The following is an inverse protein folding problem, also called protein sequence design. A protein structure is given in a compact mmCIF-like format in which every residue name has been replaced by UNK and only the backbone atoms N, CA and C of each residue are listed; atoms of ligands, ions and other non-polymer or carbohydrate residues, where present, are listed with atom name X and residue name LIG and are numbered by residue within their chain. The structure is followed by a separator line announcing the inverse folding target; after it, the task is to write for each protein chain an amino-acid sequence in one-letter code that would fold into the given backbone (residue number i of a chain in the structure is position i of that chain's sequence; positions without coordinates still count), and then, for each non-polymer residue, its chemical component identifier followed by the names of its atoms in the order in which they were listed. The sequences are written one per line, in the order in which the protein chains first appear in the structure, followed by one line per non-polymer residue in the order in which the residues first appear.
data_IF_535283085219
#
_entry.id   IF_535283085219
#
_cell.length_a   1.000
_cell.length_b   1.000
_cell.length_c   1.000
_cell.angle_alpha   90.00
_cell.angle_beta   90.00
_cell.angle_gamma   90.00
#
_symmetry.space_group_name_H-M   'P 1'
#
loop_
_entity.id
_entity.type
_entity.pdbx_description
1 polymer ?
#
# COMPACT_ATOMS: atom_id res chain seq x y z
N UNK A 1 -5.76 28.50 -24.73
CA UNK A 1 -6.96 29.68 -24.25
C UNK A 1 -7.66 28.70 -23.12
N UNK A 2 -8.37 29.48 -22.12
CA UNK A 2 -8.81 28.85 -20.88
C UNK A 2 -10.44 28.73 -21.39
N UNK A 3 -11.41 28.06 -20.90
CA UNK A 3 -12.59 27.43 -21.20
C UNK A 3 -13.36 27.18 -20.03
N UNK A 4 -14.35 27.01 -20.32
CA UNK A 4 -15.70 26.51 -19.44
C UNK A 4 -16.74 26.16 -20.97
N UNK A 5 -17.42 25.29 -20.48
CA UNK A 5 -18.04 24.23 -21.99
C UNK A 5 -18.94 23.90 -21.82
N UNK A 6 -20.29 24.05 -21.42
CA UNK A 6 -21.78 23.28 -21.30
C UNK A 6 -21.82 22.73 -22.48
N UNK A 7 -22.40 21.25 -22.70
CA UNK A 7 -23.44 20.33 -23.91
C UNK A 7 -24.04 19.34 -22.99
N UNK A 8 -25.24 20.00 -23.58
CA UNK A 8 -26.27 19.49 -23.37
C UNK A 8 -27.23 18.63 -23.86
N UNK A 9 -26.80 18.13 -24.80
CA UNK A 9 -27.25 17.35 -25.93
C UNK A 9 -27.32 15.81 -24.83
N UNK A 10 -28.81 15.83 -25.63
CA UNK A 10 -29.36 14.23 -24.52
C UNK A 10 -28.02 12.93 -24.22
N UNK A 11 -27.43 12.07 -23.63
CA UNK A 11 -26.35 11.10 -24.33
C UNK A 11 -24.90 11.74 -24.25
N UNK A 12 -25.23 12.72 -24.47
CA UNK A 12 -23.63 13.47 -24.72
C UNK A 12 -23.47 14.47 -23.48
N UNK A 13 -23.68 14.65 -22.45
CA UNK A 13 -23.96 16.02 -21.61
C UNK A 13 -22.33 16.12 -20.78
N UNK A 14 -22.10 17.19 -21.17
CA UNK A 14 -20.48 17.56 -20.36
C UNK A 14 -20.35 18.50 -19.98
N UNK A 15 -19.31 18.86 -18.58
CA UNK A 15 -19.17 20.50 -18.31
C UNK A 15 -17.37 20.35 -18.13
N UNK A 16 -16.90 20.83 -19.07
CA UNK A 16 -15.70 21.04 -19.63
C UNK A 16 -14.73 22.52 -18.89
N UNK A 17 -14.05 21.91 -18.31
CA UNK A 17 -13.29 23.49 -17.52
C UNK A 17 -11.76 22.89 -18.14
N UNK A 18 -10.80 24.31 -19.02
CA UNK A 18 -9.93 24.03 -18.94
C UNK A 18 -9.34 25.61 -18.68
N UNK A 19 -7.71 25.35 -17.65
CA UNK A 19 -7.60 26.47 -17.33
C UNK A 19 -5.64 26.26 -17.98
N UNK A 20 -5.59 27.18 -19.05
CA UNK A 20 -4.17 27.37 -19.43
C UNK A 20 -2.59 27.31 -18.92
N UNK A 21 -3.22 27.90 -17.67
CA UNK A 21 -1.90 28.20 -17.02
C UNK A 21 -2.35 27.61 -15.58
N UNK A 22 -2.95 28.52 -14.43
CA UNK A 22 -3.44 28.20 -13.26
C UNK A 22 -4.42 28.17 -13.65
N UNK A 23 -5.73 27.35 -11.95
CA UNK A 23 -6.77 27.10 -11.80
C UNK A 23 -6.55 27.15 -10.55
N UNK A 24 -6.95 27.97 -9.34
CA UNK A 24 -7.61 28.05 -8.13
C UNK A 24 -8.69 27.97 -7.28
N UNK A 25 -8.75 27.48 -7.06
CA UNK A 25 -9.92 26.99 -6.27
C UNK A 25 -9.85 27.41 -4.57
N UNK A 26 -10.77 27.95 -4.03
CA UNK A 26 -10.82 29.01 -2.88
C UNK A 26 -12.37 28.56 -2.29
N UNK A 27 -12.59 27.44 -1.33
CA UNK A 27 -13.56 27.38 -0.86
C UNK A 27 -13.68 28.06 0.54
N UNK A 28 -14.49 28.40 1.46
CA UNK A 28 -14.83 28.99 2.64
C UNK A 28 -15.55 27.99 3.38
N UNK A 29 -15.78 27.49 3.21
CA UNK A 29 -16.60 26.30 4.06
C UNK A 29 -16.32 25.23 3.42
N UNK A 30 -17.60 24.33 3.15
CA UNK A 30 -17.54 22.88 2.53
C UNK A 30 -17.31 22.71 0.68
N UNK A 31 -16.54 21.46 0.35
CA UNK A 31 -16.82 21.34 -0.49
C UNK A 31 -17.25 19.62 -0.16
N UNK A 32 -17.96 19.19 -1.50
CA UNK A 32 -18.36 17.72 -1.60
C UNK A 32 -18.13 17.52 -3.05
N UNK A 33 -17.89 16.22 -3.31
CA UNK A 33 -17.94 15.85 -4.26
C UNK A 33 -17.65 14.28 -4.62
N UNK A 34 -18.73 14.12 -5.20
CA UNK A 34 -19.27 12.95 -5.60
C UNK A 34 -19.76 12.34 -7.13
N UNK A 35 -18.95 11.34 -7.17
CA UNK A 35 -18.67 10.78 -8.79
C UNK A 35 -19.45 9.41 -8.84
N UNK A 36 -20.25 9.31 -9.71
CA UNK A 36 -21.38 8.09 -9.72
C UNK A 36 -20.23 7.04 -10.68
N UNK A 37 -19.33 6.91 -11.45
CA UNK A 37 -18.42 6.54 -12.19
C UNK A 37 -17.12 7.00 -11.58
N UNK A 38 -16.05 6.52 -12.71
CA UNK A 38 -14.70 6.11 -12.35
C UNK A 38 -14.34 8.11 -11.92
N UNK A 39 -13.31 7.85 -11.48
CA UNK A 39 -12.54 9.10 -11.04
C UNK A 39 -11.05 8.69 -11.34
N UNK A 40 -10.39 9.74 -12.37
CA UNK A 40 -8.93 9.70 -12.47
C UNK A 40 -8.13 11.01 -12.30
N UNK A 41 -7.19 10.43 -11.29
CA UNK A 41 -6.13 11.92 -11.00
C UNK A 41 -5.14 11.58 -11.27
N UNK A 42 -4.46 12.93 -12.55
CA UNK A 42 -3.53 12.61 -13.02
C UNK A 42 -2.45 13.93 -12.95
N UNK A 43 -1.15 13.70 -12.25
CA UNK A 43 -0.20 14.29 -11.32
C UNK A 43 1.33 14.27 -12.20
N UNK A 44 1.59 15.26 -13.00
CA UNK A 44 2.97 14.85 -13.72
C UNK A 44 4.20 15.54 -12.99
N UNK A 45 3.88 16.16 -11.58
CA UNK A 45 4.92 16.83 -10.68
C UNK A 45 4.27 16.38 -9.19
N UNK A 46 4.42 17.30 -8.22
CA UNK A 46 4.09 17.25 -6.88
C UNK A 46 2.36 16.87 -6.37
N UNK A 47 1.89 15.89 -5.47
CA UNK A 47 0.58 16.20 -5.33
C UNK A 47 0.95 16.27 -3.58
N UNK A 48 0.43 17.06 -2.73
CA UNK A 48 0.36 17.55 -1.45
C UNK A 48 -0.95 17.51 -0.92
N UNK A 49 -1.07 16.53 -0.08
CA UNK A 49 -2.61 16.67 0.98
C UNK A 49 -1.83 17.31 2.18
N UNK A 50 -2.80 18.16 2.52
CA UNK A 50 -2.63 18.19 4.20
C UNK A 50 -3.79 18.58 5.11
N UNK A 51 -4.02 17.61 5.47
CA UNK A 51 -5.36 17.40 6.38
C UNK A 51 -5.10 17.79 7.75
N UNK A 52 -5.51 18.93 8.02
CA UNK A 52 -5.78 19.08 9.81
C UNK A 52 -6.73 18.79 10.54
N UNK A 53 -7.45 17.50 10.25
CA UNK A 53 -8.30 17.05 11.48
C UNK A 53 -8.21 15.47 10.78
N UNK A 54 -9.16 14.71 10.98
CA UNK A 54 -9.25 13.33 10.23
C UNK A 54 -9.61 13.08 8.93
N UNK A 55 -7.82 12.27 8.09
CA UNK A 55 -8.33 11.69 7.44
C UNK A 55 -8.47 10.44 6.78
N UNK A 56 -9.56 10.00 6.38
CA UNK A 56 -10.78 8.50 6.55
C UNK A 56 -10.58 7.87 4.77
N UNK A 57 -10.17 7.14 4.61
CA UNK A 57 -10.11 6.59 3.33
C UNK A 57 -10.80 4.84 3.27
N UNK A 58 -11.59 4.65 2.77
CA UNK A 58 -12.40 3.84 2.21
C UNK A 58 -12.25 3.19 1.14
N UNK A 59 -11.72 1.26 1.26
CA UNK A 59 -11.82 1.07 -0.72
C UNK A 59 -12.04 -0.07 -0.32
N UNK A 60 -13.50 -0.69 -0.67
CA UNK A 60 -14.15 -2.15 -0.92
C UNK A 60 -13.25 -3.28 -1.38
N UNK A 61 -12.42 -2.73 -2.50
CA UNK A 61 -11.77 -3.85 -3.29
C UNK A 61 -10.82 -3.98 -2.75
N UNK A 62 -9.67 -2.99 -3.57
CA UNK A 62 -8.26 -3.15 -3.45
C UNK A 62 -7.64 -1.61 -3.20
N UNK A 63 -6.65 -1.44 -2.97
CA UNK A 63 -5.47 -0.27 -2.75
C UNK A 63 -4.33 -0.60 -3.15
N UNK A 64 -3.82 -0.12 -4.80
CA UNK A 64 -2.54 -0.36 -4.63
C UNK A 64 -1.80 0.51 -4.47
N UNK A 65 -0.84 0.81 -4.35
CA UNK A 65 0.48 1.65 -3.66
C UNK A 65 1.50 1.32 -4.37
N UNK A 66 2.10 1.93 -5.90
CA UNK A 66 3.52 1.61 -6.05
C UNK A 66 4.14 3.50 -6.01
N UNK A 67 5.19 3.19 -5.45
CA UNK A 67 6.41 3.78 -4.90
C UNK A 67 7.83 4.11 -5.82
N UNK A 68 8.34 4.83 -6.66
CA UNK A 68 9.87 4.35 -6.86
C UNK A 68 10.61 4.89 -6.32
N UNK A 69 10.31 5.51 -5.04
CA UNK A 69 11.69 5.80 -4.41
C UNK A 69 11.26 5.89 -2.62
N UNK A 70 11.05 6.49 -1.69
CA UNK A 70 11.49 6.46 -0.46
C UNK A 70 9.60 5.90 0.47
N UNK A 71 9.25 4.91 0.56
CA UNK A 71 7.59 5.16 1.51
C UNK A 71 8.06 5.02 2.90
N UNK A 72 7.56 5.79 3.15
CA UNK A 72 7.61 5.93 4.68
C UNK A 72 6.32 6.83 5.50
N UNK A 73 6.01 5.82 6.66
CA UNK A 73 4.74 5.71 7.46
C UNK A 73 5.23 5.92 8.69
N UNK A 74 4.55 7.21 9.36
CA UNK A 74 5.27 7.80 10.45
C UNK A 74 3.75 8.14 11.73
N UNK A 75 3.75 7.58 12.28
CA UNK A 75 2.48 8.17 13.38
C UNK A 75 3.02 8.14 14.87
N UNK A 76 2.66 9.27 15.55
CA UNK A 76 3.55 9.97 17.07
C UNK A 76 2.53 8.81 18.09
N UNK A 77 1.22 8.43 18.11
CA UNK A 77 0.79 7.64 19.10
C UNK A 77 0.83 6.22 18.57
N UNK A 78 0.22 5.89 17.64
CA UNK A 78 0.16 4.07 16.98
C UNK A 78 -0.25 3.80 15.66
N UNK A 79 0.59 3.14 15.23
CA UNK A 79 0.02 2.26 13.82
C UNK A 79 -0.62 1.04 14.17
N UNK A 80 -1.50 0.99 13.39
CA UNK A 80 -1.75 -0.61 13.15
C UNK A 80 -1.92 -1.03 11.86
N UNK A 81 -1.63 -2.43 12.03
CA UNK A 81 -1.74 -3.09 10.44
C UNK A 81 -2.46 -4.41 10.73
N UNK A 82 -3.68 -4.50 10.25
CA UNK A 82 -4.26 -5.83 10.44
C UNK A 82 -5.00 -6.48 8.90
N UNK A 83 -5.22 -7.77 9.18
CA UNK A 83 -5.28 -8.44 7.82
C UNK A 83 -6.25 -9.48 8.36
N UNK A 84 -7.23 -10.05 7.95
CA UNK A 84 -7.63 -11.24 7.86
C UNK A 84 -6.94 -12.83 7.29
N UNK A 85 -6.09 -12.43 6.20
CA UNK A 85 -5.73 -13.66 5.66
C UNK A 85 -4.05 -13.85 5.85
N UNK A 86 -3.40 -12.47 6.03
CA UNK A 86 -2.10 -12.57 6.90
C UNK A 86 -1.65 -11.43 6.36
N UNK A 87 -0.21 -11.08 6.88
CA UNK A 87 0.90 -9.92 6.45
C UNK A 87 2.22 -11.10 6.08
N UNK A 88 2.79 -9.84 5.36
CA UNK A 88 3.87 -10.34 4.37
C UNK A 88 4.79 -8.76 4.34
N UNK A 89 6.20 -9.27 5.10
CA UNK A 89 6.95 -8.04 4.61
C UNK A 89 8.46 -8.46 4.19
N UNK A 90 8.22 -8.26 2.82
CA UNK A 90 9.25 -8.85 2.08
C UNK A 90 10.79 -7.95 1.39
N UNK A 91 12.07 -8.63 1.57
CA UNK A 91 13.03 -7.60 1.53
C UNK A 91 14.21 -8.40 0.77
N UNK A 92 14.13 -8.26 -0.85
CA UNK A 92 15.63 -9.44 -0.87
C UNK A 92 14.87 -10.73 -1.04
N UNK A 93 15.51 -11.47 -0.23
CA UNK A 93 15.81 -12.85 0.53
C UNK A 93 14.79 -13.58 2.01
N UNK A 94 14.63 -12.38 2.58
CA UNK A 94 14.35 -12.09 3.48
C UNK A 94 12.97 -11.94 3.22
N UNK A 95 12.23 -12.06 4.23
CA UNK A 95 10.20 -12.52 4.65
C UNK A 95 10.35 -12.55 6.04
N UNK A 96 9.64 -11.64 6.64
CA UNK A 96 8.70 -11.90 7.36
C UNK A 96 6.90 -12.46 7.49
N UNK A 97 6.20 -13.32 7.45
CA UNK A 97 5.38 -13.25 7.79
C UNK A 97 4.39 -13.90 9.12
N UNK A 98 3.13 -13.04 9.16
CA UNK A 98 2.63 -13.07 10.07
C UNK A 98 1.00 -14.24 9.35
N UNK A 99 1.04 -15.31 10.29
CA UNK A 99 -0.28 -16.24 9.62
C UNK A 99 -1.40 -15.74 10.50
N UNK A 100 -3.03 -16.52 9.99
CA UNK A 100 -3.57 -16.27 10.67
C UNK A 100 -4.09 -17.33 11.42
N UNK A 101 -3.36 -18.37 11.47
CA UNK A 101 -3.66 -19.45 12.43
C UNK A 101 -3.06 -19.17 13.16
N UNK A 102 -1.87 -18.49 13.58
CA UNK A 102 -0.88 -17.27 14.62
C UNK A 102 0.51 -18.10 14.97
N UNK A 103 0.52 -18.33 13.49
CA UNK A 103 1.86 -18.63 13.00
C UNK A 103 2.54 -17.50 12.34
N UNK A 104 4.00 -16.98 13.12
CA UNK A 104 5.20 -15.92 12.71
C UNK A 104 6.37 -16.72 12.57
N UNK A 105 6.50 -16.70 11.06
CA UNK A 105 7.47 -16.92 10.30
C UNK A 105 8.71 -15.44 9.83
N UNK A 106 9.87 -16.25 10.28
CA UNK A 106 11.27 -15.40 9.86
C UNK A 106 11.53 -16.57 8.83
N UNK A 107 12.21 -15.90 7.61
CA UNK A 107 13.00 -16.49 6.63
C UNK A 107 13.89 -15.42 6.08
N UNK A 108 15.31 -15.88 6.70
CA UNK A 108 16.43 -15.32 5.76
C UNK A 108 18.07 -15.87 5.34
N UNK A 109 19.06 -15.88 4.94
CA UNK A 109 19.69 -16.39 4.77
C UNK A 109 21.06 -15.81 6.30
N UNK A 110 20.88 -14.64 6.70
CA UNK A 110 21.71 -14.72 8.63
C UNK A 110 20.23 -13.96 9.49
N UNK A 111 20.19 -14.15 10.70
CA UNK A 111 19.46 -13.66 11.55
C UNK A 111 20.98 -13.39 12.25
N UNK A 112 20.20 -12.37 13.35
CA UNK A 112 20.83 -11.83 14.67
C UNK A 112 19.73 -11.16 15.27
N UNK A 113 19.80 -11.58 16.66
CA UNK A 113 19.62 -10.66 17.74
C UNK A 113 20.66 -9.70 18.41
N UNK A 114 20.63 -8.91 18.45
CA UNK A 114 21.27 -7.90 19.36
C UNK A 114 20.37 -7.28 20.64
N UNK A 115 20.60 -7.59 22.00
CA UNK A 115 19.97 -6.93 23.31
C UNK A 115 21.18 -5.87 23.99
N UNK A 116 21.19 -4.96 24.22
CA UNK A 116 21.68 -4.67 24.96
C UNK A 116 21.80 -4.31 26.78
N UNK A 117 20.70 -4.75 26.65
CA UNK A 117 20.32 -5.19 28.07
C UNK A 117 19.37 -7.02 28.36
N UNK A 118 18.86 -7.50 29.23
CA UNK A 118 18.44 -8.86 29.07
C UNK A 118 17.29 -8.95 28.17
N UNK A 119 17.62 -10.06 27.29
CA UNK A 119 17.00 -10.68 25.98
C UNK A 119 15.91 -11.65 26.98
N UNK A 120 15.02 -12.25 26.65
CA UNK A 120 13.88 -13.31 26.95
C UNK A 120 13.06 -14.17 25.88
N UNK A 121 13.43 -15.16 25.92
CA UNK A 121 12.61 -16.06 24.96
C UNK A 121 11.98 -17.11 25.92
N UNK A 122 10.10 -17.01 26.02
CA UNK A 122 9.50 -17.66 26.43
C UNK A 122 8.69 -18.88 25.78
N UNK A 123 8.73 -20.10 26.02
CA UNK A 123 7.92 -21.21 25.25
C UNK A 123 6.77 -21.69 26.36
N UNK A 124 5.60 -21.60 25.85
CA UNK A 124 5.02 -23.00 26.68
C UNK A 124 4.68 -24.00 26.80
N UNK A 125 5.98 -24.38 25.55
CA UNK A 125 6.29 -25.75 25.37
C UNK A 125 7.87 -25.84 25.53
N UNK A 126 8.75 -26.58 24.01
CA UNK A 126 9.74 -26.96 23.65
C UNK A 126 10.52 -25.44 22.97
N UNK A 127 11.36 -25.14 23.53
CA UNK A 127 11.69 -24.48 22.42
C UNK A 127 12.79 -25.12 21.63
N UNK A 128 13.26 -25.64 20.27
CA UNK A 128 13.88 -25.92 19.28
C UNK A 128 14.77 -25.29 19.22
N UNK A 129 16.45 -25.38 19.12
CA UNK A 129 17.02 -25.05 18.47
C UNK A 129 17.89 -25.55 17.43
N UNK A 130 17.53 -25.99 16.10
CA UNK A 130 17.55 -26.95 15.37
C UNK A 130 18.87 -26.44 14.79
N UNK A 131 20.09 -26.79 14.73
CA UNK A 131 21.73 -26.46 13.89
C UNK A 131 21.52 -27.89 12.98
N UNK A 132 20.76 -28.61 12.51
CA UNK A 132 21.04 -29.19 11.49
C UNK A 132 20.13 -28.95 10.38
N UNK A 133 20.10 -29.29 8.97
CA UNK A 133 19.28 -29.13 8.05
C UNK A 133 17.76 -29.25 8.48
N UNK A 134 17.08 -28.20 8.09
CA UNK A 134 15.19 -28.20 7.84
C UNK A 134 15.11 -29.68 7.43
N UNK A 135 14.16 -30.50 8.38
CA UNK A 135 13.44 -31.80 7.58
C UNK A 135 12.52 -30.99 6.30
N UNK A 136 12.58 -31.94 5.00
CA UNK A 136 11.05 -31.73 4.23
C UNK A 136 10.06 -31.53 5.09
N UNK A 137 9.58 -30.54 4.77
CA UNK A 137 8.21 -30.59 5.77
C UNK A 137 8.15 -29.08 6.60
N UNK A 138 8.99 -29.00 7.33
CA UNK A 138 9.23 -27.62 8.43
C UNK A 138 9.59 -25.99 7.40
N UNK A 139 9.91 -26.38 6.60
CA UNK A 139 9.99 -25.10 5.60
C UNK A 139 8.36 -24.68 5.65
N UNK A 140 8.07 -22.89 6.10
CA UNK A 140 6.94 -22.91 5.68
C UNK A 140 6.69 -22.51 4.15
N UNK A 141 5.46 -23.04 3.25
CA UNK A 141 5.76 -22.58 1.74
C UNK A 141 6.22 -20.75 1.80
N UNK A 142 7.08 -20.61 1.46
CA UNK A 142 7.59 -18.85 0.70
C UNK A 142 6.72 -18.25 0.04
N UNK A 143 5.28 -18.93 -0.59
CA UNK A 143 4.74 -18.39 -1.51
C UNK A 143 4.45 -17.34 -1.29
N UNK A 144 5.38 -15.77 -1.18
CA UNK A 144 4.88 -14.59 -1.33
C UNK A 144 3.62 -14.39 -1.63
N UNK A 145 3.09 -13.83 -0.99
CA UNK A 145 1.27 -13.09 -1.97
C UNK A 145 1.86 -12.55 -2.88
N UNK A 146 1.51 -13.61 -4.19
CA UNK A 146 1.89 -13.00 -5.89
C UNK A 146 1.02 -12.29 -6.44
N UNK A 147 -0.05 -11.26 -5.84
CA UNK A 147 -0.37 -9.74 -5.55
C UNK A 147 0.89 -9.11 -6.39
N UNK A 148 1.69 -8.68 -5.82
CA UNK A 148 2.24 -7.67 -5.56
C UNK A 148 3.76 -7.45 -7.35
N UNK A 149 3.88 -8.86 -7.47
CA UNK A 149 4.48 -9.04 -8.83
C UNK A 149 3.44 -8.89 -9.96
N UNK A 150 1.98 -9.72 -10.24
CA UNK A 150 0.88 -9.38 -11.09
C UNK A 150 0.81 -7.89 -11.11
N UNK A 151 0.81 -6.95 -10.27
CA UNK A 151 0.54 -5.83 -10.27
C UNK A 151 1.83 -5.05 -10.75
N UNK A 152 3.39 -5.12 -10.54
CA UNK A 152 4.18 -4.63 -10.96
C UNK A 152 4.02 -4.58 -13.34
N UNK A 153 3.72 -6.25 -13.14
CA UNK A 153 4.19 -6.47 -14.61
C UNK A 153 2.84 -5.74 -15.26
N UNK A 154 1.68 -5.56 -14.53
CA UNK A 154 0.46 -5.02 -15.00
C UNK A 154 1.05 -3.56 -15.99
N UNK A 155 1.44 -2.81 -14.52
CA UNK A 155 1.82 -0.78 -14.84
C UNK A 155 3.19 -1.54 -16.22
N UNK A 156 3.85 -2.58 -16.10
CA UNK A 156 5.05 -2.46 -17.11
C UNK A 156 4.48 -2.21 -18.28
N UNK A 157 3.97 -3.06 -18.33
CA UNK A 157 3.03 -3.35 -20.03
C UNK A 157 1.94 -2.43 -20.79
N UNK A 158 1.42 -1.08 -19.28
CA UNK A 158 0.69 0.42 -20.10
C UNK A 158 2.02 0.76 -20.55
N UNK A 159 3.08 0.87 -19.62
CA UNK A 159 3.82 2.33 -19.93
C UNK A 159 4.68 2.11 -21.51
N UNK A 160 5.17 0.75 -22.13
CA UNK A 160 5.05 0.63 -23.28
C UNK A 160 4.38 0.62 -24.38
N UNK A 161 3.12 1.19 -24.18
CA UNK A 161 2.36 1.67 -25.49
C UNK A 161 2.15 3.45 -25.48
N UNK A 162 3.22 4.45 -25.27
CA UNK A 162 3.11 5.53 -25.96
C UNK A 162 4.67 5.71 -26.44
#
# INVERSE_FOLDING_TARGET
ANALRFEDKAGEEQVWIQAQKNMDTNIKNDETHTVGGNQTVAIDKDFISKVSGTYVQNTQKSRNELVGGDYQLWAQDGLQIASGKGISFVSGSSVLTLDPNGTISLQCDQFQINATGNGQINTGGTLDLNINEPKAGDTPDPTPFTIGYEILQAFDKKGSNT
#
